data_IF_402681853815
#
_entry.id   IF_402681853815
#
_cell.length_a   1.000
_cell.length_b   1.000
_cell.length_c   1.000
_cell.angle_alpha   90.00
_cell.angle_beta   90.00
_cell.angle_gamma   90.00
#
_symmetry.space_group_name_H-M   'P 1'
#
loop_
_entity.id
_entity.type
_entity.pdbx_description
1 polymer ?
#
# COMPACT_ATOMS: atom_id res chain seq x y z
N UNK A 1 34.79 -18.66 -12.69
CA UNK A 1 33.78 -19.62 -12.71
C UNK A 1 32.73 -19.50 -11.40
N UNK A 2 32.48 -18.24 -11.92
CA UNK A 2 31.57 -17.44 -11.39
C UNK A 2 30.38 -16.75 -11.74
N UNK A 3 29.99 -17.33 -13.10
CA UNK A 3 29.10 -16.77 -13.71
C UNK A 3 27.77 -17.32 -14.20
N UNK A 4 27.61 -18.77 -13.47
CA UNK A 4 26.71 -19.47 -13.74
C UNK A 4 25.54 -18.87 -12.94
N UNK A 5 26.05 -19.11 -11.70
CA UNK A 5 24.65 -18.97 -9.93
C UNK A 5 24.34 -17.34 -10.44
N UNK A 6 24.58 -16.23 -10.84
CA UNK A 6 24.05 -14.71 -10.98
C UNK A 6 22.63 -14.86 -11.42
N UNK A 7 22.11 -16.01 -12.19
CA UNK A 7 20.52 -16.33 -13.18
C UNK A 7 19.39 -15.98 -11.76
N UNK A 8 19.67 -16.55 -11.11
CA UNK A 8 18.31 -17.15 -10.04
C UNK A 8 18.42 -15.93 -8.90
N UNK A 9 18.68 -14.71 -8.72
CA UNK A 9 18.58 -13.99 -7.49
C UNK A 9 18.30 -12.73 -8.49
N UNK A 10 17.45 -12.03 -6.83
CA UNK A 10 16.60 -10.52 -6.88
C UNK A 10 17.63 -10.03 -6.29
N UNK A 11 18.41 -8.62 -6.57
CA UNK A 11 18.50 -7.34 -6.00
C UNK A 11 17.99 -6.57 -5.64
N UNK A 12 17.80 -6.41 -4.38
CA UNK A 12 16.41 -5.81 -3.74
C UNK A 12 17.25 -4.59 -2.52
N UNK A 13 17.97 -3.36 -3.34
CA UNK A 13 18.53 -1.91 -2.55
C UNK A 13 17.64 -1.28 -1.19
N UNK A 14 17.28 -1.50 -0.01
CA UNK A 14 16.62 -0.40 1.05
C UNK A 14 17.75 0.12 1.27
N UNK A 15 17.30 1.72 0.84
CA UNK A 15 17.63 2.98 1.51
C UNK A 15 17.42 3.30 3.08
N UNK A 16 18.63 3.14 3.83
CA UNK A 16 18.23 3.68 4.94
C UNK A 16 17.92 4.52 5.81
N UNK A 17 17.59 5.82 4.96
CA UNK A 17 17.46 6.89 5.59
C UNK A 17 15.81 7.69 4.98
N UNK A 18 15.60 6.91 3.65
CA UNK A 18 13.95 7.41 3.53
C UNK A 18 12.67 6.22 3.63
N UNK A 19 13.46 5.01 3.74
CA UNK A 19 12.34 3.50 3.95
C UNK A 19 12.51 3.68 1.98
N UNK A 20 13.26 3.46 1.14
CA UNK A 20 12.72 3.32 -0.20
C UNK A 20 13.61 2.10 -0.46
N UNK A 21 13.17 1.38 -1.82
CA UNK A 21 13.29 -0.31 -1.90
C UNK A 21 13.48 0.07 -3.21
N UNK A 22 14.36 -0.66 -3.97
CA UNK A 22 14.90 -0.61 -5.30
C UNK A 22 14.65 -1.83 -5.75
N UNK A 23 14.55 -1.59 -6.61
CA UNK A 23 14.78 -3.93 -7.43
C UNK A 23 15.70 -3.10 -8.11
N UNK A 24 16.73 -3.88 -8.60
CA UNK A 24 17.67 -4.61 -9.29
C UNK A 24 17.25 -3.78 -11.36
N UNK A 25 15.92 -4.41 -10.89
CA UNK A 25 15.16 -4.82 -12.79
C UNK A 25 14.94 -3.72 -12.82
N UNK A 26 13.84 -2.34 -12.44
CA UNK A 26 13.13 -1.82 -12.12
C UNK A 26 14.05 -0.09 -11.84
N UNK A 27 14.00 1.04 -12.71
CA UNK A 27 14.59 2.49 -12.35
C UNK A 27 13.54 2.71 -11.12
N UNK A 28 12.47 2.44 -11.07
CA UNK A 28 11.36 3.27 -9.71
C UNK A 28 11.78 2.89 -8.89
N UNK A 29 11.84 4.21 -7.83
CA UNK A 29 11.90 3.40 -6.56
C UNK A 29 10.09 3.22 -5.82
N UNK A 30 10.56 2.42 -4.50
CA UNK A 30 9.03 2.59 -4.11
C UNK A 30 8.89 2.93 -2.28
N UNK A 31 8.59 3.27 -1.86
CA UNK A 31 8.45 3.08 -0.39
C UNK A 31 8.51 1.69 -0.02
N UNK A 32 8.93 1.54 1.34
CA UNK A 32 8.92 0.10 2.26
C UNK A 32 7.37 0.06 2.61
N UNK A 33 6.93 -1.31 2.34
CA UNK A 33 5.21 -1.72 2.42
C UNK A 33 4.74 -1.68 1.15
N UNK A 34 4.66 -0.72 -0.15
CA UNK A 34 4.21 -0.50 -0.67
C UNK A 34 3.71 -1.48 -1.47
N UNK A 35 4.78 -2.53 -1.79
CA UNK A 35 4.49 -3.34 -3.14
C UNK A 35 4.09 -4.57 -2.46
N UNK A 36 4.33 -4.60 -1.51
CA UNK A 36 3.47 -6.23 -0.21
C UNK A 36 1.83 -5.75 -0.04
N UNK A 37 1.45 -4.36 0.18
CA UNK A 37 0.03 -3.90 -0.02
C UNK A 37 -0.44 -4.13 -1.31
N UNK A 38 0.24 -3.35 -1.85
CA UNK A 38 -0.33 -3.77 -3.45
C UNK A 38 -0.74 -5.20 -4.21
N UNK A 39 0.63 -5.80 -3.79
CA UNK A 39 0.41 -7.39 -4.05
C UNK A 39 -1.00 -8.05 -3.31
N UNK A 40 -0.91 -7.88 -2.27
CA UNK A 40 -1.87 -8.64 -1.34
C UNK A 40 -3.32 -8.13 -2.19
N UNK A 41 -3.65 -6.89 -2.52
CA UNK A 41 -5.07 -6.66 -3.00
C UNK A 41 -4.76 -6.81 -4.58
N UNK A 42 -3.74 -7.38 -5.39
CA UNK A 42 -4.01 -7.26 -7.03
C UNK A 42 -5.23 -8.42 -7.38
N UNK A 43 -5.47 -7.58 -7.90
CA UNK A 43 -6.41 -9.22 -8.89
C UNK A 43 -5.90 -9.43 -9.91
N UNK A 44 -4.83 -10.81 -9.23
CA UNK A 44 -3.92 -11.84 -10.42
C UNK A 44 -4.40 -12.24 -11.04
N UNK A 45 -6.04 -12.96 -11.34
CA UNK A 45 -6.40 -13.19 -12.61
C UNK A 45 -6.63 -11.93 -13.84
N UNK A 46 -6.91 -11.26 -13.34
CA UNK A 46 -6.75 -10.06 -14.42
C UNK A 46 -5.53 -9.83 -15.27
N UNK A 47 -4.75 -9.17 -13.81
CA UNK A 47 -2.72 -9.31 -13.88
C UNK A 47 -2.18 -10.22 -14.72
N UNK A 48 -2.81 -11.40 -14.80
CA UNK A 48 -1.78 -12.96 -15.12
C UNK A 48 -2.58 -12.75 -16.98
N UNK A 49 -3.62 -12.59 -16.87
CA UNK A 49 -4.72 -11.91 -18.69
C UNK A 49 -4.14 -11.24 -19.28
N UNK A 50 -3.04 -10.45 -18.60
CA UNK A 50 -2.11 -9.01 -19.04
C UNK A 50 -1.11 -9.34 -18.97
N UNK A 51 -0.71 -10.62 -19.46
CA UNK A 51 0.89 -10.89 -19.19
C UNK A 51 1.87 -10.12 -19.90
N UNK A 52 1.90 -9.71 -20.97
CA UNK A 52 3.04 -8.54 -21.50
C UNK A 52 3.22 -7.54 -20.58
N UNK A 53 2.65 -6.88 -19.71
CA UNK A 53 2.79 -5.64 -18.72
C UNK A 53 2.84 -6.35 -17.80
N UNK A 54 2.78 -7.40 -17.02
CA UNK A 54 2.92 -8.26 -15.24
C UNK A 54 3.99 -7.62 -14.78
N UNK A 55 5.13 -7.73 -15.44
CA UNK A 55 6.74 -7.18 -15.37
C UNK A 55 6.83 -5.61 -14.57
N UNK A 56 6.06 -5.04 -15.04
CA UNK A 56 5.43 -3.76 -15.87
C UNK A 56 4.58 -3.09 -14.36
N UNK A 57 3.93 -3.68 -13.90
CA UNK A 57 2.88 -3.56 -13.16
C UNK A 57 3.01 -4.07 -11.50
N UNK A 58 4.34 -4.82 -11.33
CA UNK A 58 4.72 -5.13 -10.26
C UNK A 58 6.09 -5.47 -9.87
N UNK A 59 6.78 -5.15 -9.22
CA UNK A 59 8.03 -4.98 -9.09
C UNK A 59 8.73 -7.04 -8.54
N UNK A 60 7.66 -7.35 -8.00
CA UNK A 60 8.13 -8.67 -7.43
C UNK A 60 8.33 -9.61 -9.12
N UNK A 61 7.29 -9.42 -9.78
CA UNK A 61 6.99 -10.25 -11.05
C UNK A 61 8.33 -9.83 -11.22
N UNK A 62 9.30 -9.03 -11.76
CA UNK A 62 10.56 -9.01 -12.66
C UNK A 62 11.66 -9.50 -11.92
N UNK A 63 11.17 -9.71 -11.05
CA UNK A 63 12.84 -10.65 -10.32
C UNK A 63 12.19 -12.33 -10.24
N UNK A 64 11.71 -12.64 -11.30
CA UNK A 64 11.16 -14.16 -12.22
C UNK A 64 11.88 -13.89 -13.57
N UNK A 65 12.18 -15.25 -13.88
CA UNK A 65 13.00 -15.53 -15.00
C UNK A 65 11.72 -15.80 -16.47
N UNK A 66 11.71 -15.59 -17.39
CA UNK A 66 10.32 -15.89 -18.53
C UNK A 66 10.39 -16.83 -18.17
N UNK A 67 11.38 -18.24 -17.66
CA UNK A 67 10.80 -19.54 -17.50
C UNK A 67 9.80 -19.64 -16.27
N UNK A 68 10.15 -19.34 -15.26
CA UNK A 68 9.41 -18.91 -13.97
C UNK A 68 8.07 -18.80 -13.94
N UNK A 69 8.00 -17.40 -15.17
CA UNK A 69 6.45 -16.89 -15.60
C UNK A 69 5.69 -17.90 -16.32
N UNK A 70 6.14 -18.60 -17.69
CA UNK A 70 5.85 -19.44 -18.43
C UNK A 70 5.36 -20.83 -17.55
N UNK A 71 6.06 -21.55 -16.45
CA UNK A 71 5.89 -22.99 -15.99
C UNK A 71 4.78 -21.91 -14.97
N UNK A 72 4.24 -20.78 -14.53
CA UNK A 72 2.56 -20.34 -13.59
C UNK A 72 1.62 -20.62 -14.61
N UNK A 73 2.11 -20.31 -16.25
CA UNK A 73 1.10 -20.53 -17.24
C UNK A 73 1.34 -22.15 -17.40
N UNK A 74 1.27 -22.60 -17.21
CA UNK A 74 1.35 -23.93 -17.83
C UNK A 74 0.40 -24.82 -16.73
N UNK A 75 -1.17 -24.92 -16.86
CA UNK A 75 -2.28 -25.31 -16.51
C UNK A 75 -1.22 -26.70 -16.24
N UNK A 76 -1.41 -27.27 -15.10
CA UNK A 76 -1.21 -28.38 -14.64
C UNK A 76 -1.87 -29.78 -15.47
N UNK A 77 -1.08 -30.02 -16.40
CA UNK A 77 -1.65 -31.69 -16.77
C UNK A 77 -1.77 -32.73 -15.50
N UNK A 78 -2.88 -32.96 -15.00
CA UNK A 78 -3.33 -33.81 -14.14
C UNK A 78 -1.92 -34.55 -13.40
N UNK A 79 -1.15 -34.73 -12.44
CA UNK A 79 -0.27 -35.17 -11.68
C UNK A 79 1.22 -34.91 -11.54
N UNK A 80 1.71 -34.16 -11.85
CA UNK A 80 3.21 -33.29 -12.17
C UNK A 80 3.00 -32.28 -11.10
N UNK A 81 3.23 -32.52 -9.74
CA UNK A 81 3.98 -31.60 -8.75
C UNK A 81 5.08 -31.16 -9.55
N UNK A 82 4.28 -29.78 -9.99
CA UNK A 82 5.05 -28.48 -11.24
C UNK A 82 6.05 -27.80 -9.55
N UNK A 83 6.98 -27.74 -9.32
CA UNK A 83 8.21 -27.39 -8.28
C UNK A 83 7.87 -25.73 -8.65
N UNK A 84 6.54 -25.33 -9.48
CA UNK A 84 6.37 -23.66 -9.57
C UNK A 84 5.15 -23.01 -8.78
N UNK A 85 5.53 -21.61 -8.79
CA UNK A 85 4.47 -20.84 -7.82
C UNK A 85 3.21 -20.89 -8.87
N UNK A 86 2.13 -21.69 -8.54
CA UNK A 86 0.87 -21.34 -9.13
C UNK A 86 -0.17 -20.20 -8.70
N UNK A 87 -1.10 -19.72 -9.28
CA UNK A 87 -2.25 -18.35 -9.53
C UNK A 87 -2.84 -19.02 -7.94
N UNK A 88 -2.95 -20.15 -8.09
CA UNK A 88 -2.91 -20.32 -6.24
C UNK A 88 -2.49 -20.39 -5.24
N UNK A 89 -1.27 -20.79 -5.52
CA UNK A 89 -0.01 -20.71 -4.46
C UNK A 89 0.04 -19.09 -4.27
N UNK A 90 0.03 -18.22 -5.32
CA UNK A 90 -0.03 -16.76 -4.80
C UNK A 90 -1.54 -16.52 -4.26
N UNK A 91 -2.34 -16.94 -4.25
CA UNK A 91 -3.92 -16.64 -3.93
C UNK A 91 -3.54 -16.84 -2.00
N UNK A 92 -3.14 -17.63 -2.18
CA UNK A 92 -2.48 -18.10 -0.96
C UNK A 92 -1.83 -17.50 0.01
N UNK A 93 -0.50 -16.66 -0.98
CA UNK A 93 0.30 -15.46 -0.07
C UNK A 93 -0.58 -14.52 0.13
N UNK A 94 -1.52 -14.58 -0.90
CA UNK A 94 -2.57 -12.98 -0.16
C UNK A 94 -3.18 -12.77 0.86
N UNK A 95 -3.62 -14.03 0.84
CA UNK A 95 -4.41 -14.37 2.21
C UNK A 95 -3.50 -14.55 3.34
N UNK A 96 -2.14 -15.43 3.52
CA UNK A 96 -1.63 -15.39 4.39
C UNK A 96 -0.86 -14.60 5.13
N UNK A 97 -0.68 -13.23 3.82
CA UNK A 97 -0.06 -11.81 4.27
C UNK A 97 -0.77 -10.98 5.22
N UNK A 98 -2.06 -11.26 4.31
CA UNK A 98 -3.48 -10.68 4.66
C UNK A 98 -3.71 -10.40 6.36
N UNK A 99 -3.83 -11.89 6.81
CA UNK A 99 -3.61 -12.91 8.38
C UNK A 99 -2.72 -12.07 9.05
N UNK A 100 -1.15 -11.91 8.61
CA UNK A 100 -0.75 -11.55 9.08
C UNK A 100 -0.41 -9.82 9.46
N UNK A 101 -0.64 -9.74 8.52
CA UNK A 101 -0.66 -8.20 8.91
C UNK A 101 -2.22 -7.94 9.83
N UNK A 102 -3.14 -8.43 9.92
CA UNK A 102 -4.51 -7.95 10.83
C UNK A 102 -3.71 -8.55 11.79
N UNK A 103 -2.87 -9.56 11.99
CA UNK A 103 -2.39 -9.97 14.27
C UNK A 103 -1.22 -8.92 14.06
N UNK A 104 -0.56 -8.09 12.86
CA UNK A 104 0.64 -6.94 13.84
C UNK A 104 -0.39 -6.07 14.15
N UNK A 105 -1.76 -5.80 13.72
CA UNK A 105 -2.43 -4.30 14.32
C UNK A 105 -3.26 -4.64 15.50
N UNK A 106 -3.35 -5.48 15.11
CA UNK A 106 -4.47 -6.29 16.13
C UNK A 106 -3.98 -7.18 17.82
N UNK A 107 -2.70 -7.12 17.59
CA UNK A 107 -2.16 -7.66 18.55
C UNK A 107 -1.64 -9.52 18.04
N UNK A 108 -0.53 -10.15 18.58
CA UNK A 108 0.23 -11.59 18.61
C UNK A 108 -1.19 -12.30 18.86
N UNK A 109 -1.83 -12.52 19.55
CA UNK A 109 -2.47 -13.12 20.66
C UNK A 109 -3.80 -13.27 19.78
N UNK A 110 -4.21 -12.87 18.28
CA UNK A 110 -5.14 -13.00 17.20
C UNK A 110 -4.46 -13.54 16.07
N UNK A 111 -3.48 -13.91 16.23
CA UNK A 111 -2.47 -14.18 15.11
C UNK A 111 -3.03 -16.22 15.20
N UNK A 112 -3.65 -16.11 13.54
CA UNK A 112 -3.74 -17.31 13.45
C UNK A 112 -3.18 -17.88 13.45
N UNK A 113 -3.09 -19.37 13.96
CA UNK A 113 -2.10 -21.14 14.03
C UNK A 113 -1.26 -20.95 12.45
N UNK A 114 -2.35 -21.04 11.32
CA UNK A 114 -1.46 -21.14 9.83
C UNK A 114 -0.50 -20.10 9.57
N UNK A 115 -0.96 -18.98 9.72
CA UNK A 115 -0.11 -17.58 9.42
C UNK A 115 1.21 -17.57 10.68
N UNK A 116 1.42 -18.31 11.64
CA UNK A 116 2.11 -18.30 12.72
C UNK A 116 2.66 -19.28 12.37
N UNK A 117 2.63 -20.64 11.82
CA UNK A 117 3.18 -21.07 11.51
C UNK A 117 3.95 -21.34 10.43
N UNK A 118 3.63 -20.34 8.67
CA UNK A 118 4.28 -20.28 8.01
C UNK A 118 5.66 -18.89 8.16
N UNK A 119 4.82 -18.30 8.73
CA UNK A 119 6.19 -17.16 9.32
C UNK A 119 7.35 -17.58 10.38
N UNK A 120 6.95 -18.97 11.31
CA UNK A 120 7.98 -19.65 11.85
C UNK A 120 8.88 -20.33 11.05
N UNK A 121 8.23 -20.90 9.78
CA UNK A 121 8.53 -21.92 9.07
C UNK A 121 9.63 -21.26 7.78
N UNK A 122 9.35 -20.25 7.52
CA UNK A 122 9.94 -19.67 6.19
C UNK A 122 11.32 -18.88 6.81
N UNK A 123 12.26 -19.95 6.91
CA UNK A 123 13.60 -18.96 7.63
C UNK A 123 13.69 -17.82 6.02
N UNK A 124 13.45 -16.85 6.77
CA UNK A 124 13.97 -15.10 5.91
C UNK A 124 15.90 -15.22 6.33
N UNK A 125 16.42 -16.22 5.87
CA UNK A 125 17.73 -16.07 5.55
C UNK A 125 18.43 -14.78 4.36
N UNK A 126 17.88 -13.79 4.74
CA UNK A 126 18.45 -13.07 3.87
C UNK A 126 19.97 -12.45 4.61
N UNK A 127 20.75 -12.64 3.99
CA UNK A 127 21.96 -12.09 4.46
C UNK A 127 22.44 -10.72 3.55
N UNK A 128 21.41 -9.29 4.13
CA UNK A 128 21.96 -8.13 4.16
C UNK A 128 23.08 -7.73 4.08
N UNK A 129 23.86 -7.08 2.87
CA UNK A 129 25.30 -6.62 2.83
C UNK A 129 24.73 -5.42 2.90
N UNK A 130 25.21 -4.39 3.75
CA UNK A 130 25.61 -2.85 3.96
C UNK A 130 26.51 -2.90 2.95
N UNK A 131 25.99 -1.63 1.75
CA UNK A 131 26.81 -1.04 0.67
C UNK A 131 26.69 0.77 0.92
N UNK A 132 27.86 1.31 0.44
CA UNK A 132 27.24 2.42 0.04
C UNK A 132 27.24 2.45 -1.57
N UNK A 133 25.76 3.15 -2.14
CA UNK A 133 25.97 3.76 -3.37
C UNK A 133 25.59 5.06 -3.27
N UNK A 134 26.09 5.41 -4.66
CA UNK A 134 25.58 6.61 -5.57
C UNK A 134 23.95 7.12 -5.64
N UNK A 135 22.78 7.98 -5.48
CA UNK A 135 21.56 7.61 -5.64
C UNK A 135 21.53 9.20 -6.08
N UNK A 136 21.38 9.67 -6.86
CA UNK A 136 20.88 11.13 -7.41
C UNK A 136 21.96 11.69 -7.38
N UNK A 137 23.56 11.72 -6.95
CA UNK A 137 24.50 12.53 -6.75
C UNK A 137 24.81 13.17 -5.31
N UNK A 138 24.35 11.74 -4.95
CA UNK A 138 24.13 11.39 -3.11
C UNK A 138 24.75 10.40 -2.98
N UNK A 139 25.46 10.11 -1.92
CA UNK A 139 26.49 8.76 -1.35
C UNK A 139 25.29 8.36 -0.08
N UNK A 140 24.17 7.18 -0.36
CA UNK A 140 23.89 6.84 0.60
C UNK A 140 23.84 5.16 1.02
N UNK A 141 23.98 5.12 2.10
CA UNK A 141 23.92 3.86 2.85
C UNK A 141 22.94 3.30 2.53
N UNK A 142 23.02 1.45 1.91
CA UNK A 142 21.90 0.51 1.89
C UNK A 142 21.81 -0.34 2.49
N UNK A 143 21.05 -1.22 2.49
CA UNK A 143 21.17 -2.92 2.75
C UNK A 143 21.05 -3.18 1.43
N UNK A 144 21.79 -3.97 0.92
CA UNK A 144 21.63 -4.83 -0.60
C UNK A 144 21.02 -6.32 -0.16
N UNK A 145 20.01 -6.53 0.02
CA UNK A 145 19.58 -8.23 -0.42
C UNK A 145 19.45 -9.31 -1.66
N UNK A 146 20.11 -10.45 -1.15
CA UNK A 146 20.10 -11.25 -2.48
C UNK A 146 18.80 -12.18 -1.89
N UNK A 147 18.00 -11.92 -3.17
CA UNK A 147 16.28 -13.06 -2.69
C UNK A 147 16.42 -13.88 -3.79
N UNK A 148 16.12 -14.74 -2.98
CA UNK A 148 16.11 -16.23 -3.92
C UNK A 148 14.63 -15.98 -5.18
N UNK A 149 13.68 -15.80 -4.52
CA UNK A 149 12.25 -15.53 -5.09
C UNK A 149 11.30 -14.88 -5.03
N UNK A 150 10.14 -15.03 -5.09
CA UNK A 150 9.15 -14.22 -4.66
C UNK A 150 8.60 -13.86 -3.51
N UNK A 151 8.16 -15.02 -3.32
CA UNK A 151 8.26 -15.20 -1.29
C UNK A 151 9.53 -14.88 -0.71
N UNK A 152 10.56 -14.84 -1.20
CA UNK A 152 11.86 -13.81 -0.37
C UNK A 152 11.19 -12.52 -0.32
N UNK A 153 10.70 -12.30 -1.54
CA UNK A 153 10.62 -10.35 -1.69
C UNK A 153 9.49 -10.09 -0.46
N UNK A 154 8.35 -11.11 -0.70
CA UNK A 154 7.34 -10.57 0.39
C UNK A 154 7.79 -10.72 1.95
N UNK A 155 8.24 -11.18 2.19
CA UNK A 155 9.09 -11.95 3.47
C UNK A 155 10.11 -10.79 4.00
N UNK A 156 11.34 -10.40 2.87
CA UNK A 156 11.81 -9.19 2.98
C UNK A 156 11.08 -7.87 3.65
N UNK A 157 9.92 -7.75 2.44
CA UNK A 157 9.56 -6.34 2.97
C UNK A 157 8.93 -5.80 4.02
N UNK A 158 7.93 -7.76 4.36
CA UNK A 158 7.37 -7.68 5.90
C UNK A 158 8.19 -7.88 6.85
N UNK A 159 9.04 -8.08 7.23
CA UNK A 159 10.53 -8.35 7.84
C UNK A 159 11.16 -6.46 8.43
N UNK A 160 11.07 -6.14 7.01
CA UNK A 160 11.89 -4.53 7.00
C UNK A 160 11.07 -3.77 7.62
N UNK A 161 9.29 -3.76 6.81
CA UNK A 161 8.44 -3.17 7.98
C UNK A 161 8.33 -3.15 9.42
N UNK A 162 8.29 -4.35 9.85
CA UNK A 162 8.65 -5.08 11.50
C UNK A 162 9.76 -3.70 12.02
N UNK A 163 11.06 -4.29 11.07
CA UNK A 163 12.24 -3.72 12.06
C UNK A 163 12.35 -2.31 12.14
N UNK A 164 11.47 -2.07 11.53
CA UNK A 164 11.34 -0.36 11.38
C UNK A 164 10.45 0.10 12.35
N UNK A 165 9.39 -0.71 12.71
CA UNK A 165 7.95 -0.29 13.32
C UNK A 165 7.32 0.33 12.22
N UNK A 166 7.08 0.23 11.29
CA UNK A 166 6.33 1.00 10.74
C UNK A 166 4.91 0.72 10.71
N UNK A 167 4.32 1.89 10.78
CA UNK A 167 2.91 1.79 11.07
C UNK A 167 1.90 1.82 10.62
N UNK A 168 1.02 0.63 10.53
CA UNK A 168 -0.06 -0.08 9.06
C UNK A 168 -1.08 0.02 9.60
N UNK A 169 -1.78 0.91 9.04
CA UNK A 169 -3.68 1.15 9.65
C UNK A 169 -4.61 0.05 8.36
N UNK A 170 -6.17 -0.01 8.63
CA UNK A 170 -6.65 -0.19 8.08
C UNK A 170 -7.46 0.63 7.86
N UNK A 171 -7.98 1.01 6.38
CA UNK A 171 -8.96 2.67 6.12
C UNK A 171 -9.97 2.19 6.15
N UNK A 172 -10.68 3.26 7.32
CA UNK A 172 -12.11 3.24 7.87
C UNK A 172 -13.07 3.28 6.51
N UNK A 173 -12.63 3.72 5.06
CA UNK A 173 -13.78 3.61 3.71
C UNK A 173 -13.54 2.83 2.88
N UNK A 174 -12.62 1.88 3.08
CA UNK A 174 -12.35 0.74 2.04
C UNK A 174 -11.80 -0.78 2.37
N UNK A 175 -11.54 -0.89 3.93
CA UNK A 175 -11.07 -1.84 4.85
C UNK A 175 -10.18 -2.31 4.38
N UNK A 176 -9.14 -1.51 3.89
CA UNK A 176 -7.87 -2.47 2.95
C UNK A 176 -6.71 -1.86 3.86
N UNK A 177 -5.40 -2.71 4.45
CA UNK A 177 -4.50 -2.33 4.80
C UNK A 177 -3.78 -0.79 3.85
N UNK A 178 -2.97 0.00 4.71
CA UNK A 178 -2.00 0.90 4.23
C UNK A 178 -1.14 1.65 4.93
N UNK A 179 -0.17 2.48 4.79
CA UNK A 179 0.82 2.71 5.03
C UNK A 179 0.64 4.29 5.44
N UNK A 180 0.07 4.54 6.70
CA UNK A 180 -0.13 5.97 6.85
C UNK A 180 0.96 7.03 6.43
N UNK A 181 0.85 8.35 6.25
CA UNK A 181 1.92 9.52 6.12
C UNK A 181 2.20 9.88 7.76
N UNK A 182 1.12 9.69 8.02
CA UNK A 182 1.21 10.66 9.65
C UNK A 182 0.42 9.87 10.54
N UNK A 183 0.26 9.72 11.67
CA UNK A 183 0.03 8.55 12.51
C UNK A 183 -2.16 8.77 12.83
N UNK A 184 -1.90 9.65 12.98
CA UNK A 184 -3.24 10.62 12.64
C UNK A 184 -4.16 10.06 11.82
N UNK A 185 -3.95 9.65 10.14
CA UNK A 185 -4.78 9.73 9.22
C UNK A 185 -5.24 8.18 9.16
N UNK A 186 -6.79 8.36 9.12
CA UNK A 186 -7.61 7.17 9.14
C UNK A 186 -8.03 6.91 7.80
N UNK A 187 -7.65 7.07 6.50
CA UNK A 187 -7.87 6.79 5.18
C UNK A 187 -6.67 6.72 3.93
N UNK A 188 -6.64 5.97 3.41
CA UNK A 188 -5.96 5.63 2.27
C UNK A 188 -5.71 6.40 1.23
N UNK A 189 -5.10 6.80 0.25
CA UNK A 189 -4.87 7.54 -0.63
C UNK A 189 -5.77 6.63 -2.24
N UNK A 190 -5.76 5.38 -2.16
CA UNK A 190 -6.41 4.33 -3.29
C UNK A 190 -7.88 5.60 -4.14
N UNK A 191 -7.88 5.38 -4.87
CA UNK A 191 -9.15 5.91 -6.23
C UNK A 191 -9.94 4.66 -5.51
N UNK A 192 -11.22 5.20 -4.88
CA UNK A 192 -12.30 4.87 -4.50
C UNK A 192 -13.78 4.42 -5.39
N UNK A 193 -14.08 5.22 -6.08
CA UNK A 193 -14.99 5.89 -6.97
C UNK A 193 -14.52 6.56 -8.48
N UNK A 194 -15.41 6.09 -9.19
CA UNK A 194 -15.15 5.88 -11.01
C UNK A 194 -15.26 7.54 -11.29
N UNK A 195 -15.40 8.67 -10.52
CA UNK A 195 -15.24 10.34 -10.66
C UNK A 195 -13.90 10.57 -10.07
N UNK A 196 -13.05 9.46 -10.03
CA UNK A 196 -11.15 9.61 -9.07
C UNK A 196 -11.28 9.93 -7.97
N UNK A 197 -12.09 9.86 -6.94
CA UNK A 197 -11.97 10.69 -5.82
C UNK A 197 -11.39 9.40 -4.35
N UNK A 198 -10.49 9.80 -4.31
CA UNK A 198 -9.89 8.79 -3.04
C UNK A 198 -10.64 8.25 -2.06
N UNK A 199 -9.84 7.55 -0.97
CA UNK A 199 -10.69 7.04 0.44
C UNK A 199 -10.55 8.31 1.46
N UNK A 200 -9.37 8.98 0.80
CA UNK A 200 -9.32 10.24 1.49
C UNK A 200 -10.38 11.04 1.19
N UNK A 201 -10.97 11.56 0.53
CA UNK A 201 -12.07 12.63 -0.35
C UNK A 201 -12.92 12.11 0.26
N UNK A 202 -13.28 10.69 0.23
CA UNK A 202 -14.64 10.49 0.45
C UNK A 202 -15.27 10.06 1.85
N UNK A 203 -13.74 9.64 2.29
CA UNK A 203 -13.81 8.87 4.13
C UNK A 203 -14.06 10.08 5.11
N UNK A 204 -13.24 11.04 4.91
CA UNK A 204 -13.59 12.57 5.64
C UNK A 204 -14.62 13.14 5.35
N UNK A 205 -15.58 13.42 4.44
CA UNK A 205 -16.51 14.09 4.05
C UNK A 205 -17.91 13.13 4.75
N UNK A 206 -17.33 11.75 4.66
CA UNK A 206 -18.53 10.98 5.48
C UNK A 206 -18.83 10.96 7.02
N UNK A 207 -17.30 10.99 7.52
CA UNK A 207 -17.20 10.98 8.85
C UNK A 207 -17.94 12.58 9.37
N UNK A 208 -17.07 13.35 8.78
CA UNK A 208 -17.95 14.64 9.17
C UNK A 208 -19.48 14.89 9.24
N UNK A 209 -20.23 14.69 7.66
CA UNK A 209 -21.21 14.01 7.60
C UNK A 209 -22.35 13.63 8.83
N UNK A 210 -21.48 12.28 9.47
CA UNK A 210 -21.80 11.42 10.82
C UNK A 210 -21.97 12.35 11.74
N UNK A 211 -21.29 13.49 12.01
CA UNK A 211 -21.00 14.02 13.15
C UNK A 211 -21.90 15.11 13.19
N UNK A 212 -21.84 15.48 12.45
CA UNK A 212 -23.17 16.89 12.37
C UNK A 212 -24.51 16.46 12.49
N UNK A 213 -24.30 15.04 12.16
CA UNK A 213 -25.98 14.39 12.13
C UNK A 213 -26.12 14.36 13.86
N UNK A 214 -24.79 14.26 14.83
CA UNK A 214 -25.31 13.87 16.03
C UNK A 214 -25.15 14.90 17.24
N UNK A 215 -24.86 16.23 16.74
CA UNK A 215 -24.42 16.97 17.14
C UNK A 215 -25.34 18.11 16.54
N UNK A 216 -26.48 18.69 17.41
CA UNK A 216 -27.29 20.00 17.08
C UNK A 216 -26.83 21.14 16.87
N UNK A 217 -25.59 21.75 17.73
CA UNK A 217 -24.74 22.91 17.71
C UNK A 217 -24.26 22.76 16.33
N UNK A 218 -23.26 21.83 15.91
CA UNK A 218 -23.04 21.70 14.73
C UNK A 218 -23.65 21.73 13.37
N UNK A 219 -24.59 21.36 13.45
CA UNK A 219 -25.58 21.31 12.25
C UNK A 219 -26.44 22.56 12.40
N UNK A 220 -26.29 23.50 13.29
CA UNK A 220 -27.05 24.63 13.39
C UNK A 220 -25.76 25.59 12.81
N UNK A 221 -24.66 25.43 12.91
CA UNK A 221 -23.52 25.88 12.55
C UNK A 221 -23.60 25.70 10.99
N UNK A 222 -23.13 24.37 10.49
CA UNK A 222 -23.05 24.06 9.37
C UNK A 222 -24.45 24.21 8.63
N UNK A 223 -25.52 24.69 8.80
CA UNK A 223 -26.32 25.62 8.37
C UNK A 223 -26.35 26.60 7.92
N UNK A 224 -25.69 27.50 8.72
CA UNK A 224 -25.58 28.89 8.72
C UNK A 224 -24.38 29.52 7.92
N UNK A 225 -23.23 28.18 8.15
CA UNK A 225 -22.06 28.28 7.05
C UNK A 225 -22.59 28.10 6.23
N UNK A 226 -23.31 27.61 5.49
CA UNK A 226 -23.46 26.88 3.74
C UNK A 226 -24.45 27.98 3.24
N UNK A 227 -25.21 28.76 4.87
CA UNK A 227 -26.38 30.08 4.22
C UNK A 227 -25.08 31.65 3.55
N UNK A 228 -24.22 31.69 4.88
CA UNK A 228 -23.31 32.74 4.38
C UNK A 228 -22.43 32.43 2.70
N UNK A 229 -22.25 31.03 3.08
CA UNK A 229 -20.91 30.90 1.86
C UNK A 229 -21.96 30.92 0.59
N UNK A 230 -22.98 30.32 0.28
CA UNK A 230 -23.84 31.19 -0.86
C UNK A 230 -24.48 32.45 -1.11
N UNK A 231 -24.24 33.33 0.24
CA UNK A 231 -25.07 34.51 0.09
C UNK A 231 -23.41 35.36 -0.65
N UNK A 232 -22.62 34.85 0.15
CA UNK A 232 -21.10 35.49 -0.58
C UNK A 232 -20.66 35.14 -2.58
N UNK A 233 -21.11 33.77 -2.66
CA UNK A 233 -20.54 33.11 -3.65
C UNK A 233 -21.86 33.07 -5.00
N UNK A 234 -22.71 33.29 -5.05
CA UNK A 234 -24.19 32.81 -5.56
C UNK A 234 -24.54 33.91 -5.30
N UNK A 235 -24.41 35.44 -5.20
CA UNK A 235 -25.60 36.74 -5.24
C UNK A 235 -26.65 36.60 -6.04
N UNK A 236 -27.66 36.94 -5.35
CA UNK A 236 -29.47 36.82 -5.83
C UNK A 236 -29.61 38.12 -5.63
N UNK A 237 -30.51 38.78 -7.54
CA UNK A 237 -31.02 39.81 -7.15
C UNK A 237 -32.14 40.53 -6.08
N UNK A 238 -32.61 39.01 -5.37
CA UNK A 238 -33.34 39.88 -3.77
C UNK A 238 -33.37 39.21 -2.65
N UNK A 239 -31.80 38.86 -2.43
CA UNK A 239 -31.45 38.05 -1.41
C UNK A 239 -29.87 38.91 -1.28
N UNK A 240 -30.33 39.49 0.52
CA UNK A 240 -28.96 40.46 0.89
C UNK A 240 -27.85 39.30 0.77
N UNK A 241 -26.86 40.17 -0.20
CA UNK A 241 -25.51 39.50 -0.51
C UNK A 241 -24.59 39.75 0.77
N UNK A 242 -23.42 38.96 0.61
CA UNK A 242 -22.49 38.93 1.51
C UNK A 242 -21.34 39.46 1.04
N UNK A 243 -20.79 40.32 1.63
CA UNK A 243 -19.15 40.57 0.85
C UNK A 243 -17.98 39.34 1.50
N UNK A 244 -17.11 39.34 0.94
CA UNK A 244 -15.83 38.36 1.64
C UNK A 244 -15.51 38.41 3.20
N UNK A 245 -15.17 39.81 3.53
CA UNK A 245 -14.55 40.32 4.44
C UNK A 245 -15.43 39.96 5.56
N UNK A 246 -16.95 40.63 5.32
CA UNK A 246 -18.57 39.79 6.54
C UNK A 246 -18.60 38.57 6.28
N UNK A 247 -18.10 37.89 5.54
CA UNK A 247 -18.14 36.28 5.48
C UNK A 247 -16.89 36.02 6.22
N UNK A 248 -15.62 36.40 6.08
CA UNK A 248 -14.85 36.45 6.87
C UNK A 248 -14.69 36.61 8.65
N UNK A 249 -15.19 37.79 9.01
CA UNK A 249 -15.88 38.50 10.15
C UNK A 249 -16.71 37.65 10.63
N UNK A 250 -17.70 37.19 10.31
CA UNK A 250 -18.42 36.14 10.75
C UNK A 250 -17.86 34.85 10.56
N UNK A 251 -17.14 34.55 9.81
CA UNK A 251 -16.13 32.95 10.14
C UNK A 251 -15.19 32.96 11.74
N UNK A 252 -15.14 34.25 11.83
CA UNK A 252 -14.10 34.35 13.41
C UNK A 252 -14.75 34.43 14.63
N UNK A 253 -15.78 35.04 14.56
CA UNK A 253 -16.93 34.72 15.65
C UNK A 253 -17.83 33.47 15.67
N UNK A 254 -18.47 33.30 14.87
CA UNK A 254 -18.55 31.69 14.96
C UNK A 254 -18.07 30.25 15.33
N UNK A 255 -16.69 30.27 14.90
CA UNK A 255 -15.67 29.12 15.25
C UNK A 255 -15.28 29.44 16.87
#
# INVERSE_FOLDING_TARGET
MLRETEKNYTHVYLDLTDEIIYFHSTSAPFRLGKNLLDFIYMDLKTAFQQMETVREIHPYFSAWSDEGIQMLMARPKDDEKVSGLTLGRMEEFQDIYKKLLDALIHGASEMNEEATHYFLRHPFYSSGTLVNQTVKNENRWMIDYFLMGFEDCLMCELVEMLRRHQIIKICKNCGRFFIPKRSNVDYCTRVFSSDGKTCSDVGYTKTFAKTVKKDELLQAYTRAYKAHYARMTKPRKKAANMSRDEFEAWYKEAK
#
